data_IF_055501941719
#
_entry.id   IF_055501941719
#
_cell.length_a   1.000
_cell.length_b   1.000
_cell.length_c   1.000
_cell.angle_alpha   90.00
_cell.angle_beta   90.00
_cell.angle_gamma   90.00
#
_symmetry.space_group_name_H-M   'P 1'
#
loop_
_entity.id
_entity.type
_entity.pdbx_description
1 polymer ?
#
# COMPACT_ATOMS: atom_id res chain seq x y z
N UNK A 1 25.62 13.70 23.69
CA UNK A 1 24.74 13.66 22.38
C UNK A 1 24.92 12.84 21.69
N UNK A 2 26.17 12.56 21.15
CA UNK A 2 26.53 11.68 20.08
C UNK A 2 26.06 10.15 20.27
N UNK A 3 26.18 9.82 21.53
CA UNK A 3 25.16 8.12 21.23
C UNK A 3 23.88 8.52 21.54
N UNK A 4 23.64 9.37 21.88
CA UNK A 4 22.05 9.07 22.23
C UNK A 4 21.52 9.19 20.24
N UNK A 5 22.36 10.11 19.67
CA UNK A 5 21.96 10.05 18.48
C UNK A 5 22.48 8.93 17.58
N UNK A 6 23.45 8.61 17.74
CA UNK A 6 23.58 7.39 16.74
C UNK A 6 22.71 5.74 17.87
N UNK A 7 22.17 6.04 18.58
CA UNK A 7 21.42 4.83 19.29
C UNK A 7 19.90 5.67 18.88
N UNK A 8 19.42 6.24 18.52
CA UNK A 8 18.31 6.58 17.52
C UNK A 8 18.22 6.36 16.43
N UNK A 9 19.48 6.54 15.48
CA UNK A 9 19.97 6.30 14.05
C UNK A 9 19.82 4.21 14.12
N UNK A 10 20.55 3.74 14.42
CA UNK A 10 20.40 2.50 15.12
C UNK A 10 18.87 1.80 15.41
N UNK A 11 17.73 2.55 16.07
CA UNK A 11 16.83 2.46 16.10
C UNK A 11 15.71 2.59 15.40
N UNK A 12 16.14 3.83 14.17
CA UNK A 12 15.78 3.44 12.51
C UNK A 12 15.76 3.19 12.05
N UNK A 13 16.69 1.97 12.29
CA UNK A 13 17.01 1.51 10.26
C UNK A 13 16.28 -0.09 10.14
N UNK A 14 15.66 0.29 9.16
CA UNK A 14 15.05 -1.13 8.48
C UNK A 14 15.70 -1.92 8.21
N UNK A 15 16.08 -3.22 8.71
CA UNK A 15 16.91 -4.51 8.22
C UNK A 15 15.84 -5.29 7.49
N UNK A 16 15.74 -5.21 6.19
CA UNK A 16 14.91 -5.84 5.33
C UNK A 16 14.61 -5.24 3.80
N UNK A 17 14.37 -6.09 2.99
CA UNK A 17 14.22 -5.32 1.49
C UNK A 17 12.51 -5.03 1.21
N UNK A 18 12.50 -3.43 1.39
CA UNK A 18 11.37 -3.23 1.44
C UNK A 18 11.10 -2.49 -0.62
N UNK A 19 9.75 -2.76 -0.83
CA UNK A 19 9.47 -2.51 -1.95
C UNK A 19 7.93 -1.52 -2.06
N UNK A 20 8.35 -0.75 -2.32
CA UNK A 20 7.09 0.00 -2.62
C UNK A 20 6.37 -0.21 -3.74
N UNK A 21 5.04 -0.30 -3.40
CA UNK A 21 4.05 -1.00 -4.86
C UNK A 21 3.31 -0.17 -5.68
N UNK A 22 3.62 0.98 -6.93
CA UNK A 22 2.61 2.15 -7.21
C UNK A 22 1.65 1.58 -8.24
N UNK A 23 0.33 0.75 -8.03
CA UNK A 23 -0.36 0.86 -9.41
C UNK A 23 -0.74 1.95 -9.73
N UNK A 24 -0.46 2.33 -11.28
CA UNK A 24 -0.97 3.50 -11.79
C UNK A 24 -1.81 3.53 -13.11
N UNK A 25 -2.34 4.19 -13.42
CA UNK A 25 -3.51 4.24 -14.71
C UNK A 25 -3.71 6.21 -14.66
N UNK A 26 -3.23 7.00 -15.76
CA UNK A 26 -3.20 7.98 -15.81
C UNK A 26 -3.14 8.78 -14.58
N UNK A 27 -1.86 9.10 -13.94
CA UNK A 27 -1.48 9.72 -12.65
C UNK A 27 -0.26 10.43 -12.71
N UNK A 28 -0.69 11.16 -14.77
CA UNK A 28 1.10 11.58 -14.71
C UNK A 28 0.97 13.28 -14.01
N UNK A 29 -0.14 13.87 -13.47
CA UNK A 29 -0.57 15.05 -12.36
C UNK A 29 0.41 14.50 -11.21
N UNK A 30 0.37 13.40 -10.49
CA UNK A 30 0.77 12.96 -8.91
C UNK A 30 1.91 12.17 -8.91
N UNK A 31 1.84 11.43 -9.63
CA UNK A 31 3.08 10.27 -9.86
C UNK A 31 4.71 10.62 -9.38
N UNK A 32 5.44 11.77 -9.81
CA UNK A 32 6.25 12.39 -9.65
C UNK A 32 6.39 12.59 -8.10
N UNK A 33 5.41 13.67 -7.90
CA UNK A 33 5.44 13.89 -6.46
C UNK A 33 5.00 12.70 -5.69
N UNK A 34 4.80 11.41 -5.86
CA UNK A 34 4.42 10.50 -4.96
C UNK A 34 5.57 9.17 -4.94
N UNK A 35 6.29 9.33 -6.23
CA UNK A 35 7.77 8.77 -5.92
C UNK A 35 8.91 9.46 -5.14
N UNK A 36 8.97 10.52 -5.16
CA UNK A 36 9.66 12.12 -4.60
C UNK A 36 9.24 11.37 -3.28
N UNK A 37 8.03 11.80 -2.75
CA UNK A 37 7.78 11.73 -1.15
C UNK A 37 8.15 9.97 -0.34
N UNK A 38 7.90 8.95 -0.99
CA UNK A 38 8.67 7.73 -0.83
C UNK A 38 9.84 7.32 -0.83
N UNK A 39 10.75 8.19 -1.94
CA UNK A 39 11.84 8.05 -1.72
C UNK A 39 12.29 8.93 -0.38
N UNK A 40 11.84 10.04 -0.50
CA UNK A 40 12.62 10.55 0.92
C UNK A 40 12.38 10.23 2.49
N UNK A 41 10.86 9.47 2.46
CA UNK A 41 11.03 8.75 3.57
C UNK A 41 11.07 7.31 3.37
N UNK A 42 11.22 6.36 2.77
CA UNK A 42 11.93 5.09 2.47
C UNK A 42 13.65 5.24 1.77
N UNK A 43 14.62 6.06 2.11
CA UNK A 43 15.57 6.31 0.94
C UNK A 43 16.24 4.74 0.53
N UNK A 44 15.66 3.90 1.70
CA UNK A 44 16.00 1.99 1.25
C UNK A 44 15.24 1.25 0.27
N UNK A 45 14.30 1.53 0.63
CA UNK A 45 13.06 0.77 -0.43
C UNK A 45 13.07 1.22 -1.89
N UNK A 46 13.43 0.06 -2.76
CA UNK A 46 13.11 0.10 -4.30
C UNK A 46 11.68 0.59 -4.36
N UNK A 47 11.53 1.47 -5.24
CA UNK A 47 10.07 2.07 -5.62
C UNK A 47 9.75 1.25 -7.39
N UNK A 48 8.50 0.34 -7.20
CA UNK A 48 8.24 0.29 -8.36
C UNK A 48 6.85 0.83 -8.73
N UNK A 49 6.72 0.98 -9.73
CA UNK A 49 5.30 1.69 -10.41
C UNK A 49 5.85 0.45 -11.87
N UNK A 50 3.83 0.47 -11.61
CA UNK A 50 3.74 -0.53 -12.74
C UNK A 50 2.65 0.35 -13.20
N UNK A 51 2.52 0.08 -14.69
CA UNK A 51 1.96 1.39 -15.49
C UNK A 51 1.04 0.00 -15.95
N UNK A 52 -0.52 0.67 -16.08
CA UNK A 52 -1.60 -0.16 -16.61
C UNK A 52 -2.43 0.41 -17.30
N UNK A 53 -1.54 0.61 -19.12
CA UNK A 53 -1.84 1.33 -20.15
C UNK A 53 -2.56 2.75 -19.87
N UNK A 54 -1.71 3.50 -19.10
CA UNK A 54 -2.23 4.95 -19.45
C UNK A 54 -1.21 5.19 -20.42
N UNK A 55 -2.12 6.68 -20.85
CA UNK A 55 -1.74 7.47 -22.32
C UNK A 55 -1.35 8.66 -21.97
N UNK A 56 -1.17 9.11 -20.96
CA UNK A 56 -0.72 10.36 -20.43
C UNK A 56 1.00 10.72 -19.60
N UNK A 57 1.58 9.78 -20.25
CA UNK A 57 2.97 9.49 -20.20
C UNK A 57 3.45 9.43 -18.62
N UNK A 58 2.20 8.73 -17.93
CA UNK A 58 2.46 8.10 -16.40
C UNK A 58 3.58 7.89 -16.31
N UNK A 59 4.05 6.98 -17.03
CA UNK A 59 5.51 5.91 -17.02
C UNK A 59 6.54 6.76 -16.74
N UNK A 60 6.74 7.24 -17.83
CA UNK A 60 7.95 8.59 -18.37
C UNK A 60 8.39 9.35 -17.43
N UNK A 61 6.96 9.81 -16.73
CA UNK A 61 7.62 10.81 -15.56
C UNK A 61 7.78 10.07 -14.15
N UNK A 62 7.24 8.70 -14.20
CA UNK A 62 8.03 7.65 -12.49
C UNK A 62 9.12 7.20 -13.13
N UNK A 63 9.47 6.77 -14.06
CA UNK A 63 10.87 6.63 -14.72
C UNK A 63 11.98 7.69 -14.67
N UNK A 64 11.46 9.21 -14.73
CA UNK A 64 12.25 10.25 -14.55
C UNK A 64 12.42 10.45 -12.95
N UNK A 65 11.50 10.46 -12.43
CA UNK A 65 11.50 10.72 -10.77
C UNK A 65 12.33 9.30 -10.19
N UNK A 66 12.65 8.43 -10.66
CA UNK A 66 13.50 7.33 -9.85
C UNK A 66 13.37 6.27 -9.60
N UNK A 67 11.71 5.58 -9.97
CA UNK A 67 10.96 4.44 -10.01
C UNK A 67 11.50 3.59 -11.13
N UNK A 68 11.15 1.78 -10.68
CA UNK A 68 11.50 0.90 -11.42
C UNK A 68 10.15 0.91 -11.99
N UNK A 69 10.09 1.05 -13.23
CA UNK A 69 8.73 1.01 -14.43
C UNK A 69 8.44 -0.04 -15.10
N UNK A 70 7.52 -1.01 -14.57
CA UNK A 70 7.05 -2.10 -15.43
C UNK A 70 5.53 -1.93 -15.97
N UNK A 71 5.34 -2.75 -16.76
CA UNK A 71 4.19 -2.73 -17.34
C UNK A 71 2.93 -4.06 -17.20
N UNK A 72 1.47 -3.76 -16.93
CA UNK A 72 0.95 -4.76 -17.09
C UNK A 72 -0.88 -4.52 -17.76
N UNK A 73 -0.63 -5.43 -18.98
CA UNK A 73 -1.16 -4.84 -20.36
C UNK A 73 -3.05 -5.47 -19.91
N UNK A 74 -3.02 -6.21 -18.91
CA UNK A 74 -4.49 -6.75 -19.08
C UNK A 74 -4.82 -5.63 -17.22
N UNK A 75 -6.24 -5.13 -18.42
CA UNK A 75 -6.83 -3.31 -17.41
C UNK A 75 -7.61 -4.02 -15.95
N UNK A 76 -7.28 -2.92 -15.30
CA UNK A 76 -7.74 -3.32 -13.41
C UNK A 76 -6.52 -3.82 -12.63
N UNK A 77 -7.28 -2.79 -11.68
CA UNK A 77 -5.74 -2.69 -10.21
C UNK A 77 -5.76 -4.29 -9.95
N UNK A 78 -6.65 -5.66 -9.65
CA UNK A 78 -6.18 -6.85 -9.43
C UNK A 78 -5.40 -7.42 -10.21
N UNK A 79 -5.32 -7.25 -11.52
CA UNK A 79 -3.74 -7.53 -12.29
C UNK A 79 -2.75 -7.46 -12.15
N UNK A 80 -2.84 -5.85 -12.17
CA UNK A 80 -1.55 -5.06 -11.81
C UNK A 80 -1.25 -5.93 -10.08
N UNK A 81 -1.84 -6.16 -9.66
CA UNK A 81 -1.65 -6.28 -7.94
C UNK A 81 -0.87 -7.76 -7.87
N UNK A 82 -1.72 -8.40 -8.55
CA UNK A 82 -1.30 -10.25 -9.02
C UNK A 82 0.28 -10.06 -10.02
N UNK A 83 0.59 -9.07 -10.65
CA UNK A 83 1.60 -8.93 -11.13
C UNK A 83 2.67 -8.88 -10.94
N UNK A 84 2.66 -7.50 -9.44
CA UNK A 84 3.79 -7.00 -8.91
C UNK A 84 4.08 -8.24 -7.46
N UNK A 85 2.69 -9.23 -7.18
CA UNK A 85 3.33 -10.10 -5.84
C UNK A 85 3.90 -10.95 -6.63
N UNK A 86 3.79 -11.30 -7.65
CA UNK A 86 4.35 -12.83 -8.29
C UNK A 86 5.51 -12.37 -8.86
N UNK A 87 6.11 -11.04 -9.33
CA UNK A 87 7.38 -10.66 -9.63
C UNK A 87 8.24 -10.35 -8.93
N UNK A 88 8.26 -9.80 -7.77
CA UNK A 88 8.63 -9.12 -6.61
C UNK A 88 8.74 -10.00 -5.67
N UNK A 89 10.01 -9.68 -5.15
CA UNK A 89 10.49 -10.83 -3.62
C UNK A 89 11.13 -9.09 -2.62
N UNK A 90 10.42 -9.14 -1.34
CA UNK A 90 10.70 -8.79 -0.61
C UNK A 90 10.24 -8.60 0.94
N UNK A 91 10.59 -8.16 2.48
CA UNK A 91 10.56 -8.60 3.11
C UNK A 91 9.38 -8.07 3.72
N UNK A 92 9.30 -6.86 3.11
CA UNK A 92 7.99 -6.12 3.54
C UNK A 92 7.62 -4.67 1.80
N UNK A 93 6.01 -5.19 2.09
CA UNK A 93 5.64 -4.67 0.39
C UNK A 93 4.48 -3.84 0.98
N UNK A 94 4.76 -2.39 0.41
CA UNK A 94 4.43 -1.19 0.85
C UNK A 94 3.25 -0.66 -0.55
N UNK A 95 2.25 -0.96 -0.88
CA UNK A 95 1.26 -0.44 -1.79
C UNK A 95 0.73 0.52 -1.40
N UNK A 96 1.17 1.57 -2.21
CA UNK A 96 -0.26 2.90 -2.11
C UNK A 96 -0.68 3.14 -3.68
N UNK A 97 -1.58 3.55 -3.92
CA UNK A 97 -2.05 4.99 -5.12
C UNK A 97 -1.04 5.90 -5.87
N UNK A 98 -1.41 6.12 -6.62
CA UNK A 98 -0.47 6.88 -7.87
C UNK A 98 -0.67 8.05 -7.40
N UNK A 99 -2.11 8.50 -7.08
CA UNK A 99 -3.06 9.65 -7.07
C UNK A 99 -2.30 10.78 -5.82
N UNK A 100 -1.66 11.08 -5.16
CA UNK A 100 -1.02 11.53 -4.03
C UNK A 100 -1.98 11.57 -2.68
N UNK A 101 -3.23 10.56 -2.43
CA UNK A 101 -4.04 10.52 -1.44
C UNK A 101 -3.55 10.15 -0.10
N UNK A 102 -2.61 9.68 0.24
CA UNK A 102 -2.13 9.36 1.41
C UNK A 102 -0.35 9.82 1.75
N UNK A 103 -0.57 9.78 3.12
CA UNK A 103 0.80 10.46 3.83
C UNK A 103 1.84 9.57 2.91
N UNK A 104 3.11 10.09 3.17
CA UNK A 104 4.43 9.01 2.60
C UNK A 104 5.30 9.13 4.18
N UNK A 105 4.75 9.63 5.49
CA UNK A 105 5.18 10.33 7.03
C UNK A 105 4.93 8.93 7.25
N UNK A 106 3.99 7.79 6.98
CA UNK A 106 3.34 6.74 7.90
C UNK A 106 4.17 5.85 7.24
N UNK A 107 4.75 5.88 6.23
CA UNK A 107 5.22 4.57 5.39
C UNK A 107 6.21 3.75 5.83
N UNK A 108 7.36 4.20 7.22
CA UNK A 108 8.41 4.13 7.70
C UNK A 108 7.45 3.01 9.24
N UNK A 109 6.80 3.77 9.84
CA UNK A 109 6.02 3.04 10.86
C UNK A 109 5.61 1.68 10.36
N UNK A 110 4.36 1.94 9.02
CA UNK A 110 4.05 0.49 8.73
C UNK A 110 5.16 -0.46 8.39
N UNK A 111 6.01 -0.54 7.85
CA UNK A 111 7.47 -1.31 7.20
C UNK A 111 7.40 -1.76 8.59
N UNK A 112 8.40 -0.70 9.37
CA UNK A 112 8.54 -1.63 10.64
C UNK A 112 7.87 -2.93 11.56
N UNK A 113 6.23 -2.22 11.35
CA UNK A 113 5.70 -3.22 12.13
C UNK A 113 5.72 -4.36 11.18
N UNK A 114 5.72 -4.59 10.16
CA UNK A 114 5.46 -5.46 9.17
C UNK A 114 6.99 -6.58 9.41
N UNK A 115 8.07 -5.59 9.76
CA UNK A 115 9.70 -6.33 9.62
C UNK A 115 10.10 -6.78 10.66
N UNK A 116 9.44 -5.92 11.84
CA UNK A 116 9.33 -6.56 13.23
C UNK A 116 8.87 -7.62 13.24
N UNK A 117 7.88 -8.04 12.80
CA UNK A 117 6.67 -9.63 12.98
C UNK A 117 5.70 -9.29 14.12
N UNK A 118 4.69 -7.75 13.91
CA UNK A 118 3.95 -7.52 14.51
C UNK A 118 3.13 -7.25 13.94
N UNK A 119 3.06 -7.49 13.20
CA UNK A 119 1.64 -7.63 11.91
C UNK A 119 2.08 -7.85 10.00
N UNK A 120 1.34 -9.11 9.62
CA UNK A 120 1.25 -9.33 8.41
C UNK A 120 0.92 -8.72 7.27
N UNK A 121 -0.03 -7.96 7.83
CA UNK A 121 -1.10 -6.42 6.71
C UNK A 121 -1.02 -5.55 8.18
N UNK A 122 -0.61 -4.17 7.66
CA UNK A 122 -0.81 -2.97 8.05
C UNK A 122 -1.72 -2.41 6.61
N UNK A 123 -2.82 -1.47 7.30
CA UNK A 123 -3.86 -0.49 6.80
C UNK A 123 -3.45 0.60 7.79
N UNK A 124 -2.94 1.01 6.54
CA UNK A 124 -2.86 2.45 6.83
C UNK A 124 -4.47 3.45 6.85
N UNK A 125 -4.75 4.24 7.83
CA UNK A 125 -5.95 5.31 7.90
C UNK A 125 -5.42 6.07 7.18
N UNK A 126 -6.71 6.27 6.07
CA UNK A 126 -6.90 7.62 5.17
C UNK A 126 -7.94 8.52 6.03
N UNK A 127 -8.17 8.51 7.17
CA UNK A 127 -9.11 9.06 8.04
C UNK A 127 -8.73 9.83 8.89
N UNK A 128 -7.59 10.17 9.01
CA UNK A 128 -6.47 11.44 10.21
C UNK A 128 -5.96 11.73 9.00
N UNK A 129 -6.37 11.94 7.80
CA UNK A 129 -5.40 13.15 6.91
C UNK A 129 -6.56 14.26 6.74
N UNK A 130 -5.95 15.44 6.98
CA UNK A 130 -6.92 16.76 6.59
C UNK A 130 -7.52 16.68 5.24
N UNK A 131 -7.11 16.03 4.59
CA UNK A 131 -7.68 15.78 3.02
C UNK A 131 -9.08 14.95 2.85
N UNK A 132 -9.68 14.74 3.99
CA UNK A 132 -10.91 14.04 3.73
C UNK A 132 -12.22 15.53 3.45
N UNK A 133 -12.06 16.58 3.91
CA UNK A 133 -12.85 18.02 3.47
C UNK A 133 -12.90 18.14 2.36
N UNK A 134 -12.53 18.05 1.52
CA UNK A 134 -12.72 18.06 0.26
C UNK A 134 -13.24 17.23 -1.09
N UNK A 135 -13.23 15.82 -1.17
CA UNK A 135 -13.88 14.99 -1.82
C UNK A 135 -14.84 13.81 -0.78
N UNK A 136 -15.98 14.30 -0.86
CA UNK A 136 -17.48 13.60 -0.12
C UNK A 136 -17.92 12.83 -1.58
N UNK A 137 -17.47 11.47 -1.87
CA UNK A 137 -18.36 10.49 -2.92
C UNK A 137 -19.66 9.80 -1.84
N UNK A 138 -20.21 10.07 -1.99
CA UNK A 138 -21.34 9.73 -0.73
C UNK A 138 -21.31 8.37 -1.01
N UNK A 139 -21.81 7.71 -2.00
CA UNK A 139 -21.81 5.91 -2.48
C UNK A 139 -20.48 5.57 -2.15
N UNK A 140 -19.36 5.78 -1.85
CA UNK A 140 -18.32 5.33 -1.68
C UNK A 140 -18.42 5.15 0.04
N UNK A 141 -18.55 5.68 0.73
CA UNK A 141 -19.18 5.44 2.43
C UNK A 141 -19.93 4.61 2.72
N UNK A 142 -21.50 4.31 1.89
CA UNK A 142 -22.27 3.86 2.35
C UNK A 142 -22.15 2.31 1.97
N UNK A 143 -21.00 1.87 0.73
CA UNK A 143 -20.53 0.49 0.66
C UNK A 143 -19.44 0.03 1.91
N UNK A 144 -18.63 0.97 1.59
CA UNK A 144 -17.74 1.01 2.83
C UNK A 144 -17.96 0.39 4.76
N UNK A 145 -19.00 1.01 4.46
CA UNK A 145 -19.76 0.86 6.40
C UNK A 145 -20.73 -0.55 6.06
N UNK A 146 -21.55 -1.14 4.78
CA UNK A 146 -21.97 -2.21 5.02
C UNK A 146 -21.31 -3.06 4.61
N UNK A 147 -20.11 -3.32 4.29
CA UNK A 147 -19.06 -4.07 3.71
C UNK A 147 -18.49 -4.59 4.88
N UNK A 148 -17.78 -3.25 5.84
CA UNK A 148 -17.05 -3.32 7.11
C UNK A 148 -18.00 -4.25 8.08
N UNK A 149 -19.32 -3.72 8.65
CA UNK A 149 -20.25 -4.23 9.10
C UNK A 149 -20.09 -5.68 9.12
N UNK A 150 -20.33 -6.24 7.52
CA UNK A 150 -20.93 -7.86 7.74
C UNK A 150 -19.46 -8.48 7.62
N UNK A 151 -17.84 -7.84 7.23
CA UNK A 151 -16.76 -8.48 7.72
C UNK A 151 -16.53 -8.56 9.56
N UNK A 152 -16.86 -7.41 10.13
CA UNK A 152 -16.38 -7.66 11.65
C UNK A 152 -17.52 -8.51 12.16
N UNK A 153 -18.76 -8.52 11.55
CA UNK A 153 -20.16 -9.28 11.92
C UNK A 153 -19.60 -10.94 12.30
N UNK A 154 -19.03 -10.91 10.82
CA UNK A 154 -18.57 -12.60 10.67
C UNK A 154 -17.83 -13.09 11.11
N UNK A 155 -16.78 -12.21 10.91
CA UNK A 155 -15.28 -12.45 11.53
C UNK A 155 -14.76 -12.60 13.33
N UNK A 156 -15.93 -11.43 13.56
CA UNK A 156 -15.71 -11.00 14.83
C UNK A 156 -14.59 -9.52 14.96
N UNK A 157 -14.21 -9.59 13.95
CA UNK A 157 -13.19 -8.41 14.02
C UNK A 157 -13.24 -6.92 13.92
N UNK A 158 -12.52 -6.11 14.19
CA UNK A 158 -13.03 -4.88 14.21
C UNK A 158 -12.06 -3.72 13.43
N UNK A 159 -12.12 -3.69 12.36
CA UNK A 159 -11.20 -3.31 10.97
C UNK A 159 -12.08 -2.03 10.80
N UNK A 160 -11.65 -0.62 10.61
CA UNK A 160 -12.52 0.47 10.49
C UNK A 160 -11.98 0.92 8.75
N UNK A 161 -11.32 0.86 7.68
CA UNK A 161 -11.27 0.63 6.38
C UNK A 161 -10.74 -0.06 5.80
N UNK A 162 -11.47 -0.36 5.04
CA UNK A 162 -11.66 -1.86 4.40
C UNK A 162 -10.85 -1.41 2.83
N UNK A 163 -11.60 -0.36 2.25
CA UNK A 163 -11.06 -0.14 1.10
C UNK A 163 -9.83 1.00 0.72
N UNK A 164 -9.14 1.21 1.63
CA UNK A 164 -8.09 1.92 1.39
C UNK A 164 -7.05 1.26 1.16
N UNK A 165 -6.07 1.86 -0.52
CA UNK A 165 -5.07 1.61 -0.98
C UNK A 165 -3.88 1.49 -0.55
N UNK A 166 -3.82 1.68 0.94
CA UNK A 166 -2.54 2.14 1.16
C UNK A 166 -2.40 1.26 2.56
N UNK A 167 -1.62 0.11 2.32
CA UNK A 167 -1.31 -0.84 3.17
C UNK A 167 0.09 -1.40 2.58
N UNK A 168 0.75 -2.25 4.02
CA UNK A 168 2.03 -3.02 4.49
C UNK A 168 0.88 -3.94 4.72
N UNK A 169 2.34 -5.16 4.02
CA UNK A 169 2.07 -6.64 3.55
C UNK A 169 3.77 -7.36 4.22
N UNK A 170 3.64 -8.56 5.25
CA UNK A 170 4.48 -9.62 4.96
C UNK A 170 4.97 -9.92 3.30
N UNK A 171 5.98 -11.06 3.69
CA UNK A 171 6.48 -11.82 2.36
C UNK A 171 5.46 -12.81 2.73
N UNK A 172 4.83 -13.74 3.40
CA UNK A 172 4.42 -14.79 3.63
C UNK A 172 3.05 -14.22 3.48
N UNK A 173 2.23 -13.08 3.69
CA UNK A 173 0.73 -12.93 3.02
C UNK A 173 0.64 -12.65 1.57
N UNK A 174 1.90 -11.90 0.78
CA UNK A 174 1.92 -11.55 -0.37
C UNK A 174 1.85 -13.29 -0.99
N UNK A 175 2.99 -14.31 -0.81
CA UNK A 175 2.96 -15.01 -1.49
C UNK A 175 2.07 -16.22 -1.33
N UNK A 176 0.64 -16.17 -0.23
CA UNK A 176 -0.43 -16.67 0.05
C UNK A 176 -1.42 -16.59 -0.77
N UNK A 177 -1.46 -14.96 -0.86
CA UNK A 177 -2.83 -14.08 -1.37
C UNK A 177 -3.07 -14.77 -3.03
N UNK A 178 -4.13 -15.16 -3.14
CA UNK A 178 -4.11 -15.65 -4.39
C UNK A 178 -5.01 -14.50 -5.50
N UNK A 179 -5.21 -13.46 -5.01
CA UNK A 179 -5.55 -12.70 -5.94
C UNK A 179 -6.79 -12.75 -7.09
N UNK A 180 -8.10 -13.14 -6.77
CA UNK A 180 -8.95 -13.47 -7.36
C UNK A 180 -9.50 -11.89 -7.86
N UNK A 181 -9.55 -11.21 -7.54
CA UNK A 181 -11.03 -10.01 -7.77
C UNK A 181 -9.45 -9.41 -8.91
N UNK A 182 -10.40 -8.57 -10.14
CA UNK A 182 -9.59 -7.83 -11.34
C UNK A 182 -9.49 -6.32 -10.97
N UNK A 183 -10.31 -6.50 -10.07
CA UNK A 183 -10.57 -4.53 -9.84
C UNK A 183 -10.20 -4.03 -8.26
N UNK A 184 -11.05 -3.05 -8.23
CA UNK A 184 -10.81 -2.35 -6.83
C UNK A 184 -11.79 -2.97 -5.88
N UNK A 185 -12.23 -4.25 -6.08
CA UNK A 185 -12.68 -5.31 -5.25
C UNK A 185 -11.79 -5.83 -4.48
N UNK A 186 -10.24 -5.83 -4.99
CA UNK A 186 -9.47 -6.37 -4.42
C UNK A 186 -8.60 -5.57 -2.85
N UNK A 187 -8.91 -4.44 -2.26
CA UNK A 187 -8.64 -4.13 -0.92
C UNK A 187 -9.67 -4.97 0.44
N UNK A 188 -10.85 -5.19 -0.42
CA UNK A 188 -12.00 -5.69 0.13
C UNK A 188 -11.11 -7.14 0.26
N UNK A 189 -10.82 -7.87 -0.64
CA UNK A 189 -10.63 -9.36 -0.48
C UNK A 189 -9.15 -9.72 0.38
N UNK A 190 -8.28 -9.25 0.20
CA UNK A 190 -7.04 -8.98 0.95
C UNK A 190 -7.51 -8.77 2.37
N UNK A 191 -8.57 -8.25 2.94
CA UNK A 191 -8.75 -7.89 4.47
C UNK A 191 -9.75 -9.03 4.96
N UNK A 192 -10.33 -9.71 3.73
CA UNK A 192 -11.02 -11.09 4.12
C UNK A 192 -9.63 -12.17 4.13
N UNK A 193 -9.17 -12.14 3.35
CA UNK A 193 -8.41 -13.29 3.29
C UNK A 193 -7.32 -12.85 4.75
N UNK A 194 -6.84 -12.17 4.99
CA UNK A 194 -6.09 -11.88 6.22
C UNK A 194 -7.11 -11.86 7.11
N UNK A 195 -7.99 -11.74 7.48
CA UNK A 195 -9.32 -12.50 8.57
C UNK A 195 -8.93 -14.22 8.42
N UNK A 196 -9.52 -14.12 7.89
CA UNK A 196 -9.93 -16.29 7.53
C UNK A 196 -8.82 -16.74 7.57
N UNK A 197 -7.24 -16.24 7.18
CA UNK A 197 -5.93 -17.39 7.59
C UNK A 197 -5.39 -16.46 8.61
N UNK A 198 -5.93 -15.70 9.65
CA UNK A 198 -5.51 -15.39 10.82
C UNK A 198 -3.86 -14.86 10.93
N UNK A 199 -3.93 -13.94 9.72
CA UNK A 199 -3.09 -13.39 9.45
C UNK A 199 -3.08 -12.09 10.90
N UNK A 200 -2.06 -11.75 11.55
CA UNK A 200 -1.64 -10.54 11.82
C UNK A 200 -2.11 -9.34 11.66
N UNK A 201 -3.45 -8.38 12.10
CA UNK A 201 -3.50 -7.03 10.86
C UNK A 201 -3.58 -5.93 12.22
N UNK A 202 -2.75 -4.84 11.64
CA UNK A 202 -2.58 -3.57 12.24
C UNK A 202 -3.30 -2.27 11.80
N UNK A 203 -4.13 -1.55 12.38
CA UNK A 203 -4.52 -0.12 11.62
C UNK A 203 -3.45 0.97 12.23
N UNK A 204 -2.92 1.66 11.23
CA UNK A 204 -2.23 2.86 11.73
C UNK A 204 -2.59 4.06 11.21
#
# INVERSE_FOLDING_TARGET
RSEFMKKNELENEIKGKIAVLIPCYNEAKTIEKVVNDFKKNLPEADIYVYDNNSSDNTDQIAKKAGAIVKYEYKQGKGNVIRSMFRDIDADCYLMVDGDDTYPAEDARKMCQAIISGKADMVIGDRLSSTYFTENKRPFHNLGNKLVRFLINKIFDNNVKDIMTGYRAFSYQFVKTFPVLSKGFEIETEMTIHSVDKNFKLLEM
#
